data_IF_674652525788
#
_entry.id   IF_674652525788
#
_cell.length_a   1.000
_cell.length_b   1.000
_cell.length_c   1.000
_cell.angle_alpha   90.00
_cell.angle_beta   90.00
_cell.angle_gamma   90.00
#
_symmetry.space_group_name_H-M   'P 1'
#
loop_
_entity.id
_entity.type
_entity.pdbx_description
1 polymer ?
#
# COMPACT_ATOMS: atom_id res chain seq x y z
N UNK A 1 -18.02 4.83 7.83
CA UNK A 1 -18.01 5.72 8.84
C UNK A 1 -16.35 5.62 8.86
N UNK A 2 -15.34 6.41 8.33
CA UNK A 2 -13.82 5.80 9.26
C UNK A 2 -13.99 6.56 10.08
N UNK A 3 -13.80 5.84 11.47
CA UNK A 3 -13.36 6.56 12.37
C UNK A 3 -11.97 7.18 12.71
N UNK A 4 -12.14 8.30 12.67
CA UNK A 4 -10.73 9.23 13.28
C UNK A 4 -10.97 9.28 14.96
N UNK A 5 -10.27 8.07 15.50
CA UNK A 5 -10.45 8.22 16.79
C UNK A 5 -8.77 9.19 16.99
N UNK A 6 -9.57 9.91 17.40
CA UNK A 6 -7.64 10.54 18.22
C UNK A 6 -8.02 10.20 19.69
N UNK A 7 -6.40 9.68 19.68
CA UNK A 7 -6.16 9.08 20.92
C UNK A 7 -4.20 9.71 21.21
N UNK A 8 -4.47 10.91 21.70
CA UNK A 8 -2.91 11.73 22.23
C UNK A 8 -2.18 10.65 22.86
N UNK A 9 -1.20 10.28 22.16
CA UNK A 9 -0.08 10.11 22.85
C UNK A 9 0.67 10.13 21.21
N UNK A 10 2.19 10.53 21.58
CA UNK A 10 3.13 11.24 20.37
C UNK A 10 3.88 10.22 19.70
N UNK A 11 2.56 9.70 18.77
CA UNK A 11 2.70 9.06 17.73
C UNK A 11 1.91 9.66 16.52
N UNK A 12 2.44 10.62 15.71
CA UNK A 12 1.85 10.81 14.72
C UNK A 12 0.98 9.40 13.73
N UNK A 13 -0.31 9.47 14.12
CA UNK A 13 -1.16 8.53 13.07
C UNK A 13 -0.42 8.24 11.86
N UNK A 14 0.32 6.89 11.43
CA UNK A 14 0.64 7.01 10.43
C UNK A 14 -0.18 6.73 9.55
N UNK A 15 -0.79 7.86 8.97
CA UNK A 15 -2.08 7.77 8.10
C UNK A 15 -1.28 6.88 6.56
N UNK A 16 -2.78 6.21 6.22
CA UNK A 16 -1.98 5.24 5.25
C UNK A 16 -1.90 6.15 3.67
N UNK A 17 -0.89 5.83 2.89
CA UNK A 17 -0.09 6.53 2.04
C UNK A 17 0.53 6.55 1.52
N UNK A 18 0.98 7.16 0.00
CA UNK A 18 1.85 6.76 -0.32
C UNK A 18 3.42 7.82 -0.51
N UNK A 19 4.66 6.92 -0.04
CA UNK A 19 5.52 7.82 0.57
C UNK A 19 6.75 7.60 -0.57
N UNK A 20 7.48 8.47 -0.59
CA UNK A 20 8.84 8.46 -1.65
C UNK A 20 9.91 7.81 -0.63
N UNK A 21 10.36 6.22 -1.19
CA UNK A 21 11.06 5.34 -0.18
C UNK A 21 12.41 6.21 0.04
N UNK A 22 12.96 6.95 -0.33
CA UNK A 22 14.10 7.79 -0.25
C UNK A 22 14.62 8.32 1.10
N UNK A 23 13.24 9.52 0.66
CA UNK A 23 13.10 10.88 1.52
C UNK A 23 12.39 10.82 2.87
N UNK A 24 11.26 9.43 2.61
CA UNK A 24 10.48 8.90 3.75
C UNK A 24 9.12 10.34 3.76
N UNK A 25 9.01 11.03 3.01
CA UNK A 25 7.99 11.80 2.36
C UNK A 25 6.82 11.48 2.03
N UNK A 26 5.52 12.02 2.61
CA UNK A 26 4.52 11.61 1.70
C UNK A 26 4.11 12.02 0.07
N UNK A 27 3.60 11.58 -0.38
CA UNK A 27 2.76 12.02 -1.58
C UNK A 27 1.69 12.82 -1.43
N UNK A 28 1.09 14.10 -2.10
CA UNK A 28 0.10 14.45 -2.22
C UNK A 28 -1.07 13.68 -3.15
N UNK A 29 -2.33 13.42 -1.94
CA UNK A 29 -3.43 12.62 -2.22
C UNK A 29 -4.06 13.42 -3.31
N UNK A 30 -4.76 13.57 -4.31
CA UNK A 30 -5.05 13.94 -5.54
C UNK A 30 -6.37 14.19 -5.69
N UNK A 31 -7.07 12.84 -5.21
CA UNK A 31 -8.03 11.82 -5.07
C UNK A 31 -8.18 10.82 -4.85
N UNK A 32 -9.55 10.60 -4.33
CA UNK A 32 -9.82 9.54 -3.51
C UNK A 32 -10.94 9.23 -3.04
N UNK A 33 -11.67 7.25 -3.96
CA UNK A 33 -12.57 7.26 -3.81
C UNK A 33 -12.27 5.68 -2.61
N UNK A 34 -13.14 5.30 -1.82
CA UNK A 34 -13.00 4.31 -0.76
C UNK A 34 -14.33 4.10 -0.56
N UNK A 35 -14.41 2.30 -0.96
CA UNK A 35 -15.57 1.57 -0.52
C UNK A 35 -15.41 0.48 0.23
N UNK A 36 -16.07 0.14 1.55
CA UNK A 36 -15.69 -0.19 2.64
C UNK A 36 -17.19 -1.70 2.78
N UNK A 37 -17.21 -2.79 2.91
CA UNK A 37 -18.03 -3.42 3.37
C UNK A 37 -17.40 -4.63 4.38
N UNK A 38 -18.29 -4.65 5.43
CA UNK A 38 -18.25 -5.45 6.79
C UNK A 38 -19.19 -6.75 6.83
N UNK A 39 -18.36 -7.76 6.67
CA UNK A 39 -19.66 -8.94 6.87
C UNK A 39 -18.46 -9.99 8.51
N UNK A 40 -19.76 -9.69 9.37
CA UNK A 40 -18.91 -10.35 10.68
C UNK A 40 -17.84 -9.64 11.14
N UNK A 41 -16.94 -10.53 11.47
CA UNK A 41 -15.20 -9.65 11.77
C UNK A 41 -14.31 -9.64 10.41
N UNK A 42 -15.16 -9.91 9.51
CA UNK A 42 -14.26 -9.39 8.17
C UNK A 42 -14.48 -7.79 7.73
N UNK A 43 -13.41 -7.17 7.20
CA UNK A 43 -13.48 -6.24 6.32
C UNK A 43 -12.93 -6.21 5.16
N UNK A 44 -13.73 -5.81 4.12
CA UNK A 44 -13.66 -5.64 2.74
C UNK A 44 -13.45 -4.39 2.41
N UNK A 45 -11.97 -3.40 2.09
CA UNK A 45 -11.58 -2.51 1.64
C UNK A 45 -11.23 -2.17 0.31
N UNK A 46 -11.99 -1.65 -0.58
CA UNK A 46 -11.69 -1.15 -1.94
C UNK A 46 -11.27 0.19 -2.12
N UNK A 47 -9.50 0.73 -2.13
CA UNK A 47 -9.77 2.14 -2.38
C UNK A 47 -9.13 2.49 -3.29
N UNK A 48 -9.61 3.50 -4.58
CA UNK A 48 -9.10 3.90 -5.95
C UNK A 48 -8.26 5.45 -5.40
N UNK A 49 -6.67 5.43 -5.44
CA UNK A 49 -5.94 6.74 -4.81
C UNK A 49 -5.10 7.45 -5.83
N UNK A 50 -5.36 8.41 -5.80
CA UNK A 50 -4.57 9.08 -6.69
C UNK A 50 -3.35 10.11 -6.64
N UNK A 51 -1.91 9.51 -6.53
CA UNK A 51 -0.96 10.26 -6.62
C UNK A 51 -0.36 11.54 -7.23
N UNK A 52 0.21 12.34 -6.70
CA UNK A 52 1.01 13.51 -7.47
C UNK A 52 2.00 13.57 -7.47
N UNK A 53 2.99 12.95 -8.48
CA UNK A 53 4.65 13.35 -8.34
C UNK A 53 4.53 14.85 -8.40
N UNK A 54 4.83 15.37 -7.30
CA UNK A 54 5.77 17.27 -7.39
C UNK A 54 6.76 17.09 -7.47
N UNK A 55 7.70 15.89 -7.74
CA UNK A 55 9.37 16.06 -7.56
C UNK A 55 9.91 16.09 -9.59
N UNK A 56 10.82 16.83 -9.66
CA UNK A 56 10.91 17.03 -11.13
C UNK A 56 11.42 14.97 -11.84
N UNK A 57 11.84 14.28 -10.85
CA UNK A 57 12.27 12.92 -11.31
C UNK A 57 11.31 11.51 -10.88
N UNK A 58 11.51 10.74 -11.75
CA UNK A 58 11.03 9.70 -10.87
C UNK A 58 11.24 8.93 -9.79
N UNK A 59 10.75 8.19 -8.77
CA UNK A 59 11.28 8.20 -7.47
C UNK A 59 10.48 6.28 -7.63
N UNK A 60 11.16 5.65 -6.52
CA UNK A 60 10.32 4.55 -6.02
C UNK A 60 9.35 5.15 -4.67
N UNK A 61 8.24 4.88 -5.22
CA UNK A 61 6.84 4.73 -3.88
C UNK A 61 6.76 3.61 -2.91
N UNK A 62 6.76 4.10 -1.79
CA UNK A 62 6.13 2.99 -0.88
C UNK A 62 4.96 3.37 -0.44
N UNK A 63 3.77 2.01 -1.09
CA UNK A 63 2.34 2.26 -0.35
C UNK A 63 2.22 1.83 1.34
N UNK A 64 2.43 2.39 2.32
CA UNK A 64 1.76 1.86 3.41
C UNK A 64 0.39 2.06 4.06
N UNK A 65 -0.19 0.85 4.55
CA UNK A 65 -1.75 0.92 5.06
C UNK A 65 -1.37 -0.04 6.59
N UNK A 66 -1.98 1.23 7.36
CA UNK A 66 -1.95 0.87 8.84
C UNK A 66 -2.86 -0.93 9.17
N UNK A 67 -1.92 -1.41 10.18
CA UNK A 67 -3.04 -2.49 10.58
C UNK A 67 -3.29 -2.75 11.91
N UNK A 68 -4.55 -2.73 12.84
CA UNK A 68 -4.15 -3.00 14.13
C UNK A 68 -3.46 -4.35 14.77
N UNK A 69 -3.68 -4.65 16.12
CA UNK A 69 -2.44 -5.70 16.43
C UNK A 69 -3.09 -6.79 16.36
N UNK A 70 -4.48 -7.03 16.49
CA UNK A 70 -4.86 -7.65 16.41
C UNK A 70 -6.04 -7.92 15.09
N UNK A 71 -5.31 -7.36 14.39
CA UNK A 71 -6.38 -7.89 12.57
C UNK A 71 -5.20 -8.70 12.32
N UNK A 72 -5.66 -9.11 10.78
CA UNK A 72 -5.04 -9.85 9.53
C UNK A 72 -5.54 -9.80 8.54
N UNK A 73 -4.55 -9.12 7.53
CA UNK A 73 -4.82 -9.40 6.10
C UNK A 73 -5.33 -11.02 5.47
N UNK A 74 -6.02 -11.07 5.35
CA UNK A 74 -6.28 -12.41 4.35
C UNK A 74 -6.52 -12.37 2.92
N UNK A 75 -6.29 -11.84 2.03
CA UNK A 75 -6.21 -11.40 0.78
C UNK A 75 -5.85 -9.46 0.21
N UNK A 76 -4.67 -9.27 -0.94
CA UNK A 76 -4.80 -8.03 -1.19
C UNK A 76 -4.50 -8.48 -2.64
N UNK A 77 -5.03 -7.38 -3.15
CA UNK A 77 -4.99 -6.80 -5.03
C UNK A 77 -4.92 -5.27 -4.92
N UNK A 78 -3.91 -5.19 -6.12
CA UNK A 78 -3.65 -3.73 -5.80
C UNK A 78 -3.18 -3.34 -7.84
N UNK A 79 -3.82 -2.35 -7.94
CA UNK A 79 -3.67 -1.95 -9.58
C UNK A 79 -2.85 -0.93 -9.72
N UNK A 80 -1.35 -0.42 -10.01
CA UNK A 80 -0.92 0.57 -10.40
C UNK A 80 -0.50 0.49 -11.73
N UNK A 81 -0.55 1.39 -12.18
CA UNK A 81 -1.00 2.01 -13.96
C UNK A 81 -0.94 0.76 -14.84
N UNK A 82 -2.32 0.17 -14.66
CA UNK A 82 -2.13 -0.53 -15.15
C UNK A 82 -1.90 -2.06 -14.60
N UNK A 83 -0.95 -2.24 -14.07
CA UNK A 83 -0.22 -3.55 -13.55
C UNK A 83 -0.93 -3.96 -12.32
N UNK A 84 -1.44 -5.21 -11.94
CA UNK A 84 -2.05 -6.19 -10.91
C UNK A 84 -1.08 -6.33 -10.33
N UNK A 85 -0.82 -6.16 -9.25
CA UNK A 85 -0.08 -6.28 -7.88
C UNK A 85 -0.70 -7.46 -7.02
N UNK A 86 -0.88 -8.96 -6.61
CA UNK A 86 -1.28 -9.47 -6.05
C UNK A 86 -0.34 -10.33 -4.82
N UNK A 87 -0.76 -10.64 -3.70
CA UNK A 87 -0.04 -11.55 -2.56
C UNK A 87 -0.39 -12.50 -2.54
N UNK A 88 0.38 -13.59 -3.19
CA UNK A 88 0.13 -14.89 -2.79
C UNK A 88 0.58 -15.60 -1.44
N UNK A 89 0.11 -15.06 -0.79
CA UNK A 89 -0.15 -16.52 0.90
C UNK A 89 0.49 -17.37 1.02
N UNK A 90 1.41 -17.81 0.82
CA UNK A 90 2.00 -18.93 0.64
C UNK A 90 1.97 -19.17 2.32
N UNK A 91 1.89 -20.80 2.48
CA UNK A 91 2.34 -21.74 3.79
C UNK A 91 3.83 -21.33 4.56
N UNK A 92 3.71 -20.81 5.57
CA UNK A 92 5.31 -20.90 6.61
C UNK A 92 6.35 -22.02 6.09
N UNK A 93 5.59 -23.05 5.56
CA UNK A 93 6.60 -24.25 5.50
C UNK A 93 7.40 -24.41 4.35
N UNK A 94 6.72 -23.59 3.38
CA UNK A 94 7.01 -23.73 1.99
C UNK A 94 7.96 -22.42 1.67
N UNK A 95 8.01 -21.31 2.35
CA UNK A 95 8.86 -20.14 2.50
C UNK A 95 10.03 -20.20 2.33
N UNK A 96 10.97 -21.21 2.59
CA UNK A 96 11.63 -21.48 2.74
C UNK A 96 13.31 -21.79 2.03
N UNK A 97 12.63 -21.26 0.40
CA UNK A 97 13.79 -21.80 -0.31
C UNK A 97 13.99 -20.26 -1.50
N UNK A 98 13.19 -19.48 -1.20
CA UNK A 98 13.46 -17.74 -2.10
C UNK A 98 13.53 -17.50 -1.15
N UNK A 99 15.09 -16.61 -0.59
CA UNK A 99 15.44 -15.48 -0.37
C UNK A 99 14.95 -14.39 -0.99
N UNK A 100 13.55 -13.32 -0.37
CA UNK A 100 13.16 -12.30 -0.61
C UNK A 100 14.19 -11.29 -1.64
N UNK A 101 14.52 -11.75 -2.78
CA UNK A 101 14.82 -11.27 -3.75
C UNK A 101 14.28 -9.86 -3.95
N UNK A 102 13.70 -8.89 -3.43
CA UNK A 102 13.19 -7.54 -3.68
C UNK A 102 14.35 -6.89 -5.09
N UNK A 103 13.80 -7.53 -6.09
CA UNK A 103 14.61 -7.22 -7.62
C UNK A 103 13.47 -6.12 -7.95
N UNK A 104 13.99 -4.31 -8.15
CA UNK A 104 12.99 -3.78 -8.51
C UNK A 104 12.54 -3.86 -9.91
N UNK A 105 11.29 -4.07 -10.41
CA UNK A 105 10.76 -4.02 -11.90
C UNK A 105 11.82 -2.69 -13.03
N UNK A 106 12.85 -2.98 -13.35
CA UNK A 106 13.64 -2.23 -14.28
C UNK A 106 12.12 -2.34 -15.54
N UNK A 107 11.70 -1.23 -15.69
CA UNK A 107 11.01 -1.18 -16.89
C UNK A 107 11.99 -0.25 -18.06
N UNK A 108 12.63 -1.09 -18.67
CA UNK A 108 13.24 -0.79 -20.27
C UNK A 108 11.99 -0.28 -21.11
N UNK A 109 11.71 1.18 -21.18
CA UNK A 109 11.20 1.59 -22.48
C UNK A 109 11.72 1.55 -23.60
N UNK A 110 10.90 0.84 -24.71
CA UNK A 110 10.99 0.43 -25.72
C UNK A 110 10.89 1.49 -26.69
N UNK A 111 11.63 2.58 -26.77
CA UNK A 111 11.32 3.67 -27.74
C UNK A 111 11.11 3.43 -29.18
N UNK A 112 10.04 2.35 -30.30
CA UNK A 112 9.42 2.27 -31.16
C UNK A 112 8.81 3.33 -31.66
#
# INVERSE_FOLDING_TARGET
>A
MLLLGQDSEQRSPRMPGLLNCLTGAALPLMESDVTSYVSGYALGLTASLTYGNLEAQPFQGLFVYPIDEYSTVVGFEAVIADRVVTIQLRDKAKLDRSHLDIQPATVTGDLG
#
